data_IF_631049344612
#
_entry.id   IF_631049344612
#
_cell.length_a   1.000
_cell.length_b   1.000
_cell.length_c   1.000
_cell.angle_alpha   90.00
_cell.angle_beta   90.00
_cell.angle_gamma   90.00
#
_symmetry.space_group_name_H-M   'P 1'
#
loop_
_entity.id
_entity.type
_entity.pdbx_description
1 polymer ?
#
# COMPACT_ATOMS: atom_id res chain seq x y z
N UNK A 1 -19.76 -13.88 20.43
CA UNK A 1 -19.93 -13.38 21.84
C UNK A 1 -18.78 -12.66 22.28
N UNK A 2 -18.76 -11.35 21.72
CA UNK A 2 -17.91 -10.03 21.66
C UNK A 2 -18.49 -8.75 23.07
N UNK A 3 -18.27 -9.01 23.90
CA UNK A 3 -18.81 -7.86 24.90
C UNK A 3 -17.94 -6.45 24.96
N UNK A 4 -18.51 -5.35 25.23
CA UNK A 4 -18.58 -4.08 25.39
C UNK A 4 -16.93 -3.71 25.88
N UNK A 5 -16.38 -2.31 25.34
CA UNK A 5 -16.01 -0.86 26.17
C UNK A 5 -14.27 -1.35 26.98
N UNK A 6 -13.61 -0.57 26.73
CA UNK A 6 -12.78 0.72 27.28
C UNK A 6 -12.20 1.31 26.46
N UNK A 7 -12.26 2.94 26.26
CA UNK A 7 -11.12 3.43 26.20
C UNK A 7 -10.37 3.58 26.93
N UNK A 8 -9.02 3.80 26.32
CA UNK A 8 -7.62 4.21 27.41
C UNK A 8 -7.96 5.57 27.92
N UNK A 9 -7.73 6.35 28.88
CA UNK A 9 -8.22 7.22 29.94
C UNK A 9 -7.02 8.82 29.45
N UNK A 10 -6.01 8.53 28.24
CA UNK A 10 -4.80 9.19 28.14
C UNK A 10 -4.97 11.04 27.58
N UNK A 11 -6.28 11.08 27.01
CA UNK A 11 -6.59 11.77 26.34
C UNK A 11 -7.07 13.18 27.04
N UNK A 12 -7.29 13.29 28.61
CA UNK A 12 -7.86 14.08 29.63
C UNK A 12 -7.17 14.91 30.24
N UNK A 13 -5.64 14.93 29.80
CA UNK A 13 -4.62 15.43 30.83
C UNK A 13 -3.73 16.28 30.22
N UNK A 14 -4.65 16.82 28.82
CA UNK A 14 -3.95 18.11 28.38
C UNK A 14 -5.09 19.82 28.43
N UNK A 15 -5.52 19.18 29.34
CA UNK A 15 -6.85 20.48 29.08
C UNK A 15 -6.76 21.58 30.64
N UNK A 16 -6.18 21.00 31.52
CA UNK A 16 -5.82 21.71 32.43
C UNK A 16 -4.47 22.43 33.10
N UNK A 17 -4.03 23.16 32.00
CA UNK A 17 -3.08 24.76 31.94
C UNK A 17 -3.64 25.44 31.89
N UNK A 18 -4.90 25.61 31.33
CA UNK A 18 -5.17 27.60 31.41
C UNK A 18 -6.46 27.83 32.68
N UNK A 19 -5.50 27.96 33.96
CA UNK A 19 -6.38 28.66 34.58
C UNK A 19 -6.72 30.24 33.78
N UNK A 20 -7.74 30.54 33.81
CA UNK A 20 -8.37 32.20 33.56
C UNK A 20 -8.34 32.92 35.00
N UNK A 21 -7.65 33.67 35.01
CA UNK A 21 -7.76 34.96 35.72
C UNK A 21 -8.03 35.97 34.86
N UNK A 22 -8.95 36.94 34.84
CA UNK A 22 -9.02 37.94 34.20
C UNK A 22 -8.62 39.12 34.82
N UNK A 23 -7.84 40.18 34.43
CA UNK A 23 -7.97 41.61 34.77
C UNK A 23 -7.84 42.20 33.35
N UNK A 24 -8.87 42.92 33.32
CA UNK A 24 -8.74 43.78 32.20
C UNK A 24 -7.70 45.52 32.58
N UNK A 25 -7.05 45.27 31.66
CA UNK A 25 -6.30 46.63 31.06
C UNK A 25 -6.22 46.93 29.95
N UNK A 26 -6.22 47.94 29.10
CA UNK A 26 -6.10 48.48 27.70
C UNK A 26 -4.99 48.98 27.57
N UNK A 27 -4.24 48.86 26.46
CA UNK A 27 -3.29 48.68 26.08
C UNK A 27 -2.26 47.60 24.90
N UNK A 28 -2.72 47.59 23.69
CA UNK A 28 -2.60 46.52 22.56
C UNK A 28 -0.90 46.13 22.99
N UNK A 29 -0.82 44.67 22.97
CA UNK A 29 0.53 43.81 22.67
C UNK A 29 0.17 43.19 21.29
N UNK A 30 0.18 44.02 20.26
CA UNK A 30 0.25 43.80 18.74
C UNK A 30 1.15 42.42 19.01
N UNK A 31 0.35 40.70 18.93
CA UNK A 31 1.43 39.72 19.03
C UNK A 31 1.41 39.96 17.50
N UNK A 32 2.64 40.60 17.15
CA UNK A 32 2.78 40.51 15.63
C UNK A 32 2.78 38.81 14.86
N UNK A 33 2.29 39.00 14.02
CA UNK A 33 1.70 38.09 13.13
C UNK A 33 3.02 37.36 13.04
N UNK A 34 3.96 36.20 13.48
CA UNK A 34 4.76 35.16 12.62
C UNK A 34 3.81 34.66 11.89
N UNK A 35 4.12 35.22 11.04
CA UNK A 35 3.57 34.63 9.16
C UNK A 35 4.11 33.32 9.47
N UNK A 36 3.65 32.35 9.22
CA UNK A 36 3.80 30.92 8.76
C UNK A 36 4.74 31.46 7.70
N UNK A 37 5.81 30.84 7.73
CA UNK A 37 6.97 30.69 6.52
C UNK A 37 6.10 29.63 5.92
N UNK A 38 5.36 29.76 5.06
CA UNK A 38 5.04 29.26 3.77
C UNK A 38 6.00 28.62 3.20
N UNK A 39 6.91 27.32 3.47
CA UNK A 39 7.91 27.04 3.16
C UNK A 39 7.54 26.32 1.73
N UNK A 40 8.98 26.00 1.03
CA UNK A 40 8.63 25.13 0.22
C UNK A 40 7.88 23.73 0.59
N UNK A 41 6.86 23.50 -0.90
CA UNK A 41 6.57 22.22 -0.60
C UNK A 41 8.20 20.91 0.27
N UNK A 42 7.57 20.49 1.20
CA UNK A 42 8.46 19.75 1.51
C UNK A 42 8.78 18.37 0.22
N UNK A 43 10.12 18.93 -0.58
CA UNK A 43 10.35 17.78 -1.73
C UNK A 43 11.06 16.36 -1.27
N UNK A 44 10.56 15.38 -1.66
CA UNK A 44 10.92 13.93 -1.61
C UNK A 44 12.00 13.70 -2.68
N UNK A 45 13.07 13.37 -2.44
CA UNK A 45 14.23 13.44 -3.81
C UNK A 45 13.97 12.01 -4.24
N UNK A 46 13.32 10.59 -3.41
CA UNK A 46 13.20 9.57 -4.41
C UNK A 46 11.68 9.65 -5.14
N UNK A 47 10.84 10.74 -4.66
CA UNK A 47 9.61 11.17 -5.71
C UNK A 47 10.23 11.87 -6.68
N UNK A 48 10.73 13.17 -6.49
CA UNK A 48 11.38 14.20 -7.90
C UNK A 48 12.19 13.22 -9.07
N UNK A 49 12.54 11.91 -8.66
CA UNK A 49 13.30 11.22 -9.37
C UNK A 49 12.35 10.15 -10.18
N UNK A 50 10.65 9.84 -10.07
CA UNK A 50 10.37 9.21 -10.76
C UNK A 50 9.88 9.66 -11.88
N UNK A 51 9.90 8.99 -13.20
CA UNK A 51 9.42 9.72 -14.54
C UNK A 51 7.97 9.09 -14.33
N UNK A 52 7.47 9.69 -15.56
CA UNK A 52 6.10 10.46 -15.55
C UNK A 52 5.07 8.70 -15.73
N UNK A 53 4.40 8.09 -15.19
CA UNK A 53 3.40 7.18 -15.38
C UNK A 53 3.14 7.28 -16.51
N UNK A 54 3.55 6.37 -17.49
CA UNK A 54 3.13 6.23 -19.06
C UNK A 54 1.74 5.81 -19.17
N UNK A 55 0.84 4.77 -18.48
CA UNK A 55 -0.15 4.30 -18.64
C UNK A 55 -1.43 5.49 -18.16
N UNK A 56 -0.75 6.57 -17.14
CA UNK A 56 -1.86 7.46 -17.06
C UNK A 56 -2.40 8.03 -18.44
N UNK A 57 -1.28 8.56 -19.38
CA UNK A 57 -1.18 9.31 -20.52
C UNK A 57 -2.22 8.30 -21.32
N UNK A 58 -1.81 7.11 -21.64
CA UNK A 58 -2.48 6.12 -22.50
C UNK A 58 -3.91 6.14 -22.35
N UNK A 59 -4.50 5.70 -20.86
CA UNK A 59 -5.61 6.08 -20.60
C UNK A 59 -6.11 7.30 -20.67
N UNK A 60 -5.85 8.29 -20.64
CA UNK A 60 -6.68 9.92 -20.81
C UNK A 60 -6.70 9.72 -22.81
N UNK A 61 -5.57 9.23 -23.80
CA UNK A 61 -5.73 9.37 -24.96
C UNK A 61 -6.72 7.86 -25.01
N UNK A 62 -6.68 7.18 -24.65
CA UNK A 62 -8.17 6.07 -24.28
C UNK A 62 -9.41 6.49 -24.58
N UNK A 63 -9.64 7.28 -23.16
CA UNK A 63 -11.12 8.06 -23.15
C UNK A 63 -11.23 9.26 -23.99
N UNK A 64 -10.28 10.16 -23.95
CA UNK A 64 -10.51 11.23 -25.02
C UNK A 64 -11.19 10.26 -26.54
N UNK A 65 -10.77 9.43 -26.58
CA UNK A 65 -11.02 8.88 -28.58
C UNK A 65 -12.09 7.93 -28.33
N UNK A 66 -12.52 7.65 -26.95
CA UNK A 66 -13.86 6.51 -26.49
C UNK A 66 -15.01 8.21 -26.62
N UNK A 67 -14.74 8.99 -26.64
CA UNK A 67 -15.88 10.31 -26.06
C UNK A 67 -15.83 10.78 -27.84
N UNK A 68 -15.09 10.77 -28.91
CA UNK A 68 -15.11 10.66 -29.59
C UNK A 68 -15.91 10.18 -30.48
N UNK A 69 -16.28 8.68 -29.83
CA UNK A 69 -17.03 7.46 -30.09
C UNK A 69 -16.03 7.24 -31.49
N UNK A 70 -14.97 6.75 -31.35
CA UNK A 70 -13.82 6.04 -32.06
C UNK A 70 -14.21 4.60 -31.31
N UNK A 71 -13.99 3.17 -32.55
CA UNK A 71 -13.51 1.88 -31.78
C UNK A 71 -12.19 1.85 -32.29
N UNK A 72 -11.69 1.68 -31.14
CA UNK A 72 -10.59 1.46 -30.20
C UNK A 72 -9.95 0.25 -29.66
N UNK A 73 -9.35 -0.76 -30.45
CA UNK A 73 -8.64 -1.81 -30.07
C UNK A 73 -7.38 -1.62 -29.09
N UNK A 74 -7.57 -1.76 -27.68
CA UNK A 74 -6.78 -1.41 -26.92
C UNK A 74 -5.93 -2.45 -26.57
N UNK A 75 -4.48 -2.23 -26.81
CA UNK A 75 -2.98 -2.92 -26.77
C UNK A 75 -2.14 -2.28 -25.75
N UNK A 76 -2.97 -1.36 -24.75
CA UNK A 76 -1.74 -0.82 -23.70
C UNK A 76 -1.64 -1.37 -22.67
N UNK A 77 -2.62 -2.57 -22.34
CA UNK A 77 -2.09 -2.76 -20.86
C UNK A 77 -1.94 -4.50 -20.96
N UNK A 78 -1.50 -5.14 -20.19
CA UNK A 78 -0.83 -6.77 -20.34
C UNK A 78 -1.82 -7.03 -19.72
N UNK A 79 -3.07 -6.76 -19.22
CA UNK A 79 -4.16 -7.79 -19.10
C UNK A 79 -4.40 -8.45 -19.45
N UNK A 80 -4.77 -10.02 -19.35
CA UNK A 80 -5.22 -11.09 -19.99
C UNK A 80 -7.00 -10.64 -19.78
N UNK A 81 -7.71 -11.09 -21.12
CA UNK A 81 -9.09 -11.17 -21.44
C UNK A 81 -9.76 -12.58 -20.74
N UNK A 82 -9.30 -13.45 -20.82
CA UNK A 82 -9.40 -14.69 -19.85
C UNK A 82 -9.54 -14.27 -18.26
N UNK A 83 -11.21 -15.19 -17.99
CA UNK A 83 -11.06 -15.32 -16.45
C UNK A 83 -9.97 -16.12 -15.55
N UNK A 84 -9.77 -15.92 -14.31
CA UNK A 84 -9.13 -16.89 -13.63
C UNK A 84 -9.71 -17.95 -13.96
N UNK A 85 -9.22 -19.08 -13.61
CA UNK A 85 -9.77 -20.88 -13.63
C UNK A 85 -10.76 -21.15 -12.47
N UNK A 86 -11.88 -21.76 -12.78
CA UNK A 86 -12.41 -21.89 -12.05
C UNK A 86 -12.29 -22.56 -10.41
N UNK A 87 -11.26 -23.54 -10.96
CA UNK A 87 -10.81 -24.46 -9.48
C UNK A 87 -10.06 -23.66 -8.40
N UNK A 88 -9.52 -22.37 -8.84
CA UNK A 88 -8.94 -21.57 -8.14
C UNK A 88 -9.77 -20.27 -7.55
N UNK A 89 -11.05 -19.63 -8.16
CA UNK A 89 -11.70 -19.16 -7.59
C UNK A 89 -12.91 -19.90 -6.47
N UNK A 90 -13.29 -20.84 -6.56
CA UNK A 90 -13.64 -22.15 -5.99
C UNK A 90 -13.19 -21.89 -4.52
N UNK A 91 -11.24 -22.43 -4.95
CA UNK A 91 -10.49 -22.44 -3.79
C UNK A 91 -10.40 -21.12 -3.02
N UNK A 92 -10.56 -19.82 -3.13
CA UNK A 92 -10.32 -18.81 -2.52
C UNK A 92 -11.98 -18.90 -2.03
N UNK A 93 -13.15 -18.60 -2.57
CA UNK A 93 -14.27 -18.35 -1.78
C UNK A 93 -14.34 -19.76 -0.55
N UNK A 94 -13.63 -20.88 -0.84
CA UNK A 94 -14.00 -21.78 0.24
C UNK A 94 -13.03 -21.85 1.45
N UNK A 95 -12.23 -20.97 1.12
CA UNK A 95 -11.31 -20.66 2.40
C UNK A 95 -11.36 -19.41 2.74
N UNK A 96 -11.83 -18.13 2.00
CA UNK A 96 -12.65 -17.00 2.47
C UNK A 96 -14.01 -17.33 3.91
N UNK A 97 -14.11 -18.61 3.47
CA UNK A 97 -15.71 -19.02 4.65
C UNK A 97 -14.76 -19.35 5.79
N UNK A 98 -13.86 -19.93 6.05
CA UNK A 98 -12.98 -20.29 7.65
C UNK A 98 -12.64 -19.45 8.03
N UNK A 99 -13.55 -19.65 9.35
CA UNK A 99 -13.12 -18.21 10.30
C UNK A 99 -11.64 -18.43 10.93
N UNK A 100 -10.74 -19.57 10.50
CA UNK A 100 -9.49 -19.55 11.19
C UNK A 100 -8.47 -18.94 10.17
N UNK A 101 -8.85 -18.13 8.82
CA UNK A 101 -8.28 -17.55 8.22
C UNK A 101 -8.17 -16.35 8.09
N UNK A 102 -8.92 -15.68 8.71
CA UNK A 102 -9.14 -14.03 8.45
C UNK A 102 -8.27 -13.50 9.17
N UNK A 103 -7.17 -13.96 10.17
CA UNK A 103 -6.53 -13.36 11.03
C UNK A 103 -4.99 -12.97 10.14
N UNK A 104 -4.12 -12.07 10.75
CA UNK A 104 -2.72 -11.69 10.20
C UNK A 104 -1.68 -13.23 9.61
N UNK A 105 -1.54 -12.99 8.28
CA UNK A 105 -0.11 -13.84 7.43
C UNK A 105 0.78 -13.76 8.68
N UNK A 106 1.85 -14.52 8.52
CA UNK A 106 3.14 -14.68 8.64
C UNK A 106 3.97 -13.77 7.55
N UNK A 107 4.49 -12.80 8.11
CA UNK A 107 5.47 -12.22 7.60
C UNK A 107 5.99 -12.13 5.93
N UNK A 108 6.40 -13.91 6.17
CA UNK A 108 6.95 -14.45 4.58
C UNK A 108 5.98 -14.61 3.90
N UNK A 109 4.77 -15.33 4.28
CA UNK A 109 3.80 -15.36 3.47
C UNK A 109 3.04 -16.88 4.20
N UNK A 110 2.07 -17.54 3.39
CA UNK A 110 1.69 -18.42 4.37
C UNK A 110 2.54 -19.58 3.62
N UNK A 111 2.79 -20.57 4.88
CA UNK A 111 3.96 -21.72 4.35
C UNK A 111 3.63 -22.81 3.61
N UNK A 112 2.15 -23.17 3.34
CA UNK A 112 1.82 -24.42 2.30
C UNK A 112 1.99 -23.65 0.75
N UNK A 113 1.68 -21.95 1.09
CA UNK A 113 2.17 -21.17 -0.12
C UNK A 113 3.51 -21.69 -0.71
N UNK A 114 4.74 -21.02 0.37
CA UNK A 114 6.21 -21.48 -0.04
C UNK A 114 6.44 -22.47 -0.61
N UNK A 115 5.84 -23.81 0.02
CA UNK A 115 6.05 -25.03 -0.16
C UNK A 115 5.70 -25.25 -1.63
N UNK A 116 4.35 -24.60 -2.20
CA UNK A 116 3.55 -25.27 -3.46
C UNK A 116 4.69 -24.47 -4.47
N UNK A 117 4.90 -23.12 -4.31
CA UNK A 117 6.35 -22.29 -5.05
C UNK A 117 7.24 -23.03 -4.85
N UNK A 118 7.64 -23.39 -4.15
CA UNK A 118 8.94 -24.29 -4.35
C UNK A 118 9.10 -25.62 -5.22
N UNK A 119 8.16 -26.25 -4.92
CA UNK A 119 7.63 -27.57 -5.89
C UNK A 119 7.40 -27.54 -7.11
N UNK A 120 6.59 -26.38 -7.86
CA UNK A 120 6.10 -25.78 -8.36
C UNK A 120 8.40 -25.31 -9.42
N UNK A 121 8.66 -24.68 -9.25
CA UNK A 121 9.99 -24.37 -9.41
C UNK A 121 10.70 -25.70 -9.81
N UNK A 122 10.93 -26.81 -8.62
CA UNK A 122 11.69 -28.00 -8.84
C UNK A 122 10.92 -29.02 -10.32
N UNK A 123 9.94 -28.67 -10.00
CA UNK A 123 9.30 -29.77 -11.13
C UNK A 123 9.44 -29.24 -12.52
N UNK A 124 9.32 -27.32 -12.59
CA UNK A 124 9.38 -26.74 -14.01
C UNK A 124 11.08 -26.73 -14.65
N UNK A 125 11.67 -26.73 -13.97
CA UNK A 125 13.10 -26.14 -14.12
C UNK A 125 14.06 -26.60 -13.29
N UNK A 126 13.66 -27.88 -12.84
CA UNK A 126 14.54 -28.75 -12.06
C UNK A 126 15.29 -27.52 -11.02
N UNK A 127 15.06 -26.56 -10.21
CA UNK A 127 15.68 -25.80 -9.40
C UNK A 127 15.36 -25.68 -8.13
N UNK A 128 16.15 -26.26 -7.14
CA UNK A 128 15.81 -26.67 -6.05
C UNK A 128 15.82 -25.23 -4.86
N UNK A 129 14.23 -25.14 -4.42
CA UNK A 129 14.43 -23.78 -3.40
C UNK A 129 14.16 -24.28 -2.06
N UNK A 130 14.78 -24.10 -0.99
CA UNK A 130 14.60 -24.06 0.03
C UNK A 130 13.17 -23.25 0.90
N UNK A 131 11.80 -23.59 0.52
CA UNK A 131 11.09 -22.94 0.99
C UNK A 131 11.18 -22.17 2.63
N UNK A 132 11.91 -22.01 3.70
CA UNK A 132 11.71 -21.66 4.52
C UNK A 132 12.96 -20.66 4.70
N UNK A 133 14.32 -20.90 3.78
CA UNK A 133 15.28 -19.98 3.51
C UNK A 133 14.98 -18.69 2.74
N UNK A 134 14.70 -19.41 1.22
CA UNK A 134 14.86 -19.05 -0.38
C UNK A 134 13.46 -18.52 -0.57
N UNK A 135 12.22 -18.68 0.10
CA UNK A 135 11.14 -18.23 -0.48
C UNK A 135 10.33 -17.34 0.34
N UNK A 136 10.07 -16.30 0.08
CA UNK A 136 8.72 -15.29 0.55
C UNK A 136 7.68 -14.60 -0.97
N UNK A 137 6.95 -14.52 0.34
CA UNK A 137 5.56 -14.13 -0.90
C UNK A 137 5.24 -12.64 -0.72
N UNK A 138 5.09 -11.80 -1.82
CA UNK A 138 5.35 -10.61 -2.04
C UNK A 138 3.09 -9.78 -2.71
N UNK A 139 2.81 -8.92 -2.37
CA UNK A 139 1.32 -8.60 -3.49
C UNK A 139 2.17 -8.21 -4.71
N UNK A 140 2.23 -9.49 -5.27
CA UNK A 140 2.61 -9.44 -6.82
C UNK A 140 4.08 -9.11 -6.90
N UNK A 141 4.13 -8.92 -7.88
CA UNK A 141 5.78 -8.89 -8.52
C UNK A 141 6.19 -7.21 -8.46
N UNK A 142 5.21 -5.90 -8.35
CA UNK A 142 5.60 -5.00 -7.74
C UNK A 142 6.30 -4.52 -6.74
N UNK A 143 5.50 -4.91 -5.91
CA UNK A 143 6.00 -4.59 -4.43
C UNK A 143 7.01 -5.67 -3.47
N UNK A 144 7.42 -6.99 -4.85
CA UNK A 144 8.28 -7.33 -4.42
C UNK A 144 9.98 -7.00 -4.86
N UNK A 145 9.24 -6.37 -6.08
CA UNK A 145 10.37 -5.87 -6.82
C UNK A 145 10.79 -4.38 -5.94
N UNK A 146 9.98 -3.61 -5.66
CA UNK A 146 10.32 -2.66 -5.07
C UNK A 146 10.89 -2.82 -3.62
N UNK A 147 10.94 -3.87 -2.98
CA UNK A 147 11.27 -4.31 -1.72
C UNK A 147 13.10 -4.60 -1.53
N UNK A 148 12.87 -5.45 -3.05
CA UNK A 148 14.44 -6.00 -3.28
C UNK A 148 15.04 -5.18 -3.22
N UNK A 149 14.87 -3.97 -4.43
CA UNK A 149 16.20 -2.96 -4.66
C UNK A 149 16.02 -1.96 -3.20
N UNK A 150 15.04 -2.18 -2.43
CA UNK A 150 15.13 -1.14 -0.77
C UNK A 150 16.29 -1.97 -0.25
N UNK A 151 16.82 -3.33 0.31
CA UNK A 151 17.27 -4.06 0.50
C UNK A 151 18.38 -4.67 0.07
N UNK A 152 18.28 -4.14 -1.04
CA UNK A 152 20.14 -4.69 -2.19
C UNK A 152 20.60 -3.43 -2.43
N UNK A 153 20.03 -2.44 -2.64
CA UNK A 153 20.38 -0.89 -3.23
C UNK A 153 21.36 0.12 -1.70
N UNK A 154 22.39 0.37 -1.74
CA UNK A 154 23.03 1.51 -1.48
C UNK A 154 23.02 2.43 -2.05
N UNK A 155 23.43 3.80 -1.86
CA UNK A 155 23.91 4.59 -2.33
C UNK A 155 24.90 4.60 -3.09
N UNK A 156 24.76 4.83 -4.57
CA UNK A 156 26.09 4.79 -4.86
C UNK A 156 26.75 5.97 -5.28
#
# INVERSE_FOLDING_TARGET
>A
MWTKRHRPPYLAQQAASCGHVARTVPGAYVCETLMADQGSPRRFARIDRLPPYVFNITAELKMAARRRGEDIIDLSMGNPDGATPPHIVEKLVTVAQREDTHGYSTSRGIPRLRRAISNWYKKRYEVDIDPESEAIVTIGSKEGLAHLMLATLDQG
#
